data_IF_996705351515
#
_entry.id   IF_996705351515
#
_cell.length_a   1.000
_cell.length_b   1.000
_cell.length_c   1.000
_cell.angle_alpha   90.00
_cell.angle_beta   90.00
_cell.angle_gamma   90.00
#
_symmetry.space_group_name_H-M   'P 1'
#
loop_
_entity.id
_entity.type
_entity.pdbx_description
1 polymer ?
#
# COMPACT_ATOMS: atom_id res chain seq x y z
N UNK A 1 41.96 -11.85 -60.34
CA UNK A 1 40.92 -10.34 -59.72
C UNK A 1 39.70 -10.09 -61.08
N UNK A 2 38.38 -10.63 -59.93
CA UNK A 2 37.16 -10.00 -60.54
C UNK A 2 36.52 -9.75 -59.03
N UNK A 3 36.34 -7.74 -59.59
CA UNK A 3 35.38 -6.99 -58.83
C UNK A 3 33.91 -7.00 -58.78
N UNK A 4 33.56 -7.76 -57.54
CA UNK A 4 31.85 -8.16 -57.25
C UNK A 4 31.50 -6.07 -57.21
N UNK A 5 30.84 -5.49 -58.10
CA UNK A 5 29.97 -4.59 -57.58
C UNK A 5 29.38 -4.64 -56.50
N UNK A 6 29.12 -4.33 -54.80
CA UNK A 6 28.08 -3.86 -53.90
C UNK A 6 27.25 -3.03 -54.43
N UNK A 7 25.41 -3.54 -54.67
CA UNK A 7 24.70 -2.00 -55.11
C UNK A 7 24.15 -1.96 -53.56
N UNK A 8 24.20 -0.81 -53.42
CA UNK A 8 23.88 -0.16 -52.49
C UNK A 8 21.96 0.13 -52.56
N UNK A 9 21.25 -0.63 -51.71
CA UNK A 9 19.75 -0.21 -51.70
C UNK A 9 19.24 0.83 -50.67
N UNK A 10 19.35 2.17 -50.91
CA UNK A 10 18.67 3.26 -50.16
C UNK A 10 17.02 3.41 -50.56
N UNK A 11 16.64 2.38 -49.50
CA UNK A 11 15.13 3.05 -49.27
C UNK A 11 14.53 4.61 -48.72
N UNK A 12 13.78 5.04 -49.32
CA UNK A 12 13.62 6.67 -49.05
C UNK A 12 12.42 6.06 -48.03
N UNK A 13 12.48 6.83 -47.16
CA UNK A 13 11.38 6.55 -45.83
C UNK A 13 11.01 7.87 -45.79
N UNK A 14 10.03 8.16 -46.38
CA UNK A 14 9.63 9.07 -46.71
C UNK A 14 7.82 9.13 -47.04
N UNK A 15 6.92 8.98 -46.04
CA UNK A 15 5.44 8.98 -46.12
C UNK A 15 4.96 8.10 -45.31
N UNK A 16 4.30 8.20 -43.97
CA UNK A 16 3.56 8.15 -42.79
C UNK A 16 3.28 8.95 -42.01
N UNK A 17 2.85 10.32 -42.43
CA UNK A 17 2.52 11.55 -41.26
C UNK A 17 1.33 11.73 -41.80
N UNK A 18 0.54 11.29 -42.20
CA UNK A 18 -1.30 11.83 -42.51
C UNK A 18 -1.85 10.63 -42.65
N UNK A 19 -2.19 9.99 -40.98
CA UNK A 19 -3.44 9.21 -40.98
C UNK A 19 -3.63 9.01 -39.40
N UNK A 20 -3.40 10.17 -38.44
CA UNK A 20 -4.19 9.88 -37.03
C UNK A 20 -4.92 10.80 -36.60
N UNK A 21 -4.84 11.83 -37.97
CA UNK A 21 -5.90 13.26 -37.51
C UNK A 21 -7.20 13.09 -37.43
N UNK A 22 -7.89 12.02 -38.08
CA UNK A 22 -9.59 12.21 -37.96
C UNK A 22 -10.32 11.65 -36.74
N UNK A 23 -10.09 11.02 -35.91
CA UNK A 23 -10.78 10.39 -34.57
C UNK A 23 -11.13 10.88 -33.84
N UNK A 24 -10.36 12.05 -33.27
CA UNK A 24 -10.51 12.82 -31.81
C UNK A 24 -11.73 13.92 -32.39
N UNK A 25 -12.11 14.36 -32.77
CA UNK A 25 -13.04 15.22 -33.43
C UNK A 25 -14.31 15.57 -33.24
N UNK A 26 -14.95 14.24 -33.16
CA UNK A 26 -16.16 13.81 -33.26
C UNK A 26 -16.82 13.55 -31.64
N UNK A 27 -16.02 14.05 -30.68
CA UNK A 27 -16.16 13.49 -29.06
C UNK A 27 -16.09 14.85 -28.49
N UNK A 28 -15.95 15.97 -28.86
CA UNK A 28 -15.64 17.84 -28.71
C UNK A 28 -17.35 18.60 -28.71
N UNK A 29 -18.27 17.47 -29.61
CA UNK A 29 -19.53 18.22 -29.95
C UNK A 29 -21.16 17.64 -29.87
N UNK A 30 -21.03 16.96 -29.02
CA UNK A 30 -22.21 16.17 -28.54
C UNK A 30 -22.38 16.70 -26.63
N UNK A 31 -21.96 17.01 -25.65
CA UNK A 31 -22.10 17.51 -24.31
C UNK A 31 -23.03 18.35 -24.18
N UNK A 32 -24.47 17.96 -24.78
CA UNK A 32 -25.38 19.28 -23.97
C UNK A 32 -25.56 18.70 -22.87
N UNK A 33 -25.52 19.74 -21.41
CA UNK A 33 -25.53 19.46 -19.98
C UNK A 33 -27.40 19.29 -20.08
N UNK A 34 -27.71 18.13 -19.77
CA UNK A 34 -29.05 17.78 -19.53
C UNK A 34 -29.74 19.07 -18.46
N UNK A 35 -31.18 19.65 -18.36
CA UNK A 35 -31.45 20.38 -17.34
C UNK A 35 -31.27 19.91 -16.42
N UNK A 36 -31.21 20.48 -14.95
CA UNK A 36 -31.18 19.80 -13.56
C UNK A 36 -32.81 20.07 -13.08
N UNK A 37 -33.32 18.71 -12.83
CA UNK A 37 -34.38 18.46 -11.85
C UNK A 37 -35.13 19.36 -10.97
N UNK A 38 -36.07 20.37 -11.35
CA UNK A 38 -36.51 21.42 -10.39
C UNK A 38 -36.71 20.67 -9.00
N UNK A 39 -36.04 21.65 -7.60
CA UNK A 39 -36.26 20.80 -6.30
C UNK A 39 -37.48 21.94 -6.06
N UNK A 40 -38.69 21.10 -5.93
CA UNK A 40 -40.21 21.37 -4.99
C UNK A 40 -40.07 21.40 -3.82
N UNK A 41 -39.83 22.58 -3.42
CA UNK A 41 -40.00 22.64 -2.07
C UNK A 41 -41.32 22.17 -1.73
N UNK A 42 -40.46 20.64 -0.56
CA UNK A 42 -41.50 20.37 0.75
C UNK A 42 -41.99 21.05 1.88
N UNK A 43 -42.98 21.46 2.10
CA UNK A 43 -43.28 21.84 3.62
C UNK A 43 -42.95 20.91 4.63
N UNK A 44 -42.34 21.34 5.67
CA UNK A 44 -42.06 21.07 6.76
C UNK A 44 -42.58 21.30 8.12
N UNK A 45 -43.77 21.07 8.03
CA UNK A 45 -44.71 21.23 9.34
C UNK A 45 -44.10 20.93 10.55
N UNK A 46 -44.33 22.11 11.89
CA UNK A 46 -43.40 21.88 13.13
C UNK A 46 -44.22 21.21 13.86
N UNK A 47 -43.37 20.64 14.92
CA UNK A 47 -43.84 20.16 16.25
C UNK A 47 -43.80 18.26 16.29
N UNK A 48 -43.75 17.88 17.06
CA UNK A 48 -43.70 17.95 19.09
C UNK A 48 -42.51 16.88 19.64
N UNK A 49 -42.03 17.68 20.25
CA UNK A 49 -41.42 16.65 21.48
C UNK A 49 -42.29 15.72 22.38
N UNK A 50 -41.99 14.69 23.14
CA UNK A 50 -42.88 14.01 24.36
C UNK A 50 -41.54 13.75 25.19
N UNK A 51 -41.46 13.71 26.42
CA UNK A 51 -41.18 13.84 27.60
C UNK A 51 -40.41 12.37 27.82
N UNK A 52 -39.44 12.27 28.43
CA UNK A 52 -38.61 11.31 29.47
C UNK A 52 -39.61 10.93 30.38
N UNK A 53 -39.76 9.35 30.64
CA UNK A 53 -40.32 9.42 31.86
C UNK A 53 -39.28 8.48 32.65
N UNK A 54 -38.18 8.96 33.74
CA UNK A 54 -37.77 8.16 34.81
C UNK A 54 -38.61 7.12 35.49
N UNK A 55 -38.38 5.66 35.60
CA UNK A 55 -38.16 4.96 36.92
C UNK A 55 -37.42 3.46 36.49
N UNK A 56 -36.45 3.89 37.24
CA UNK A 56 -36.10 2.43 38.85
C UNK A 56 -36.75 1.26 38.26
N UNK A 57 -35.87 0.32 38.21
CA UNK A 57 -36.25 -1.01 38.58
C UNK A 57 -35.07 -2.22 38.42
N UNK A 58 -35.63 -3.47 38.69
CA UNK A 58 -34.54 -4.09 39.59
C UNK A 58 -33.46 -4.81 38.95
N UNK A 59 -31.78 -5.36 39.64
CA UNK A 59 -30.97 -6.17 38.71
C UNK A 59 -31.60 -7.14 38.74
N UNK A 60 -31.16 -8.13 37.59
CA UNK A 60 -31.44 -9.67 37.42
C UNK A 60 -30.08 -10.11 38.22
N UNK A 61 -30.72 -11.45 39.27
CA UNK A 61 -29.38 -12.41 39.82
C UNK A 61 -28.77 -13.08 38.51
N UNK A 62 -27.50 -12.76 38.67
CA UNK A 62 -26.12 -13.59 38.01
C UNK A 62 -26.26 -14.74 38.46
N UNK A 63 -27.53 -15.88 37.44
CA UNK A 63 -27.15 -17.30 37.21
C UNK A 63 -25.78 -17.84 37.19
N UNK A 64 -24.80 -18.45 37.55
CA UNK A 64 -23.82 -19.11 37.47
C UNK A 64 -23.88 -20.06 36.40
N UNK A 65 -23.10 -20.09 35.47
CA UNK A 65 -23.00 -20.91 34.17
C UNK A 65 -21.66 -21.66 34.59
N UNK A 66 -21.33 -22.76 34.22
CA UNK A 66 -20.40 -23.92 34.01
C UNK A 66 -19.45 -23.50 32.86
N UNK A 67 -18.28 -23.06 33.66
CA UNK A 67 -17.21 -22.84 32.34
C UNK A 67 -16.97 -24.39 31.65
N UNK A 68 -17.02 -23.98 30.37
CA UNK A 68 -16.64 -25.71 29.57
C UNK A 68 -16.04 -24.56 28.52
N UNK A 69 -14.95 -23.74 29.12
CA UNK A 69 -13.84 -22.93 28.01
C UNK A 69 -13.05 -24.25 27.76
N UNK A 70 -13.01 -24.85 26.19
CA UNK A 70 -11.93 -25.05 25.65
C UNK A 70 -11.02 -23.89 25.76
N UNK A 71 -9.73 -24.25 26.81
CA UNK A 71 -8.78 -23.49 26.78
C UNK A 71 -8.00 -23.18 25.49
N UNK A 72 -8.06 -22.01 24.69
CA UNK A 72 -7.55 -21.60 23.82
C UNK A 72 -5.81 -22.00 24.26
N UNK A 73 -5.50 -22.53 23.57
CA UNK A 73 -3.97 -23.13 23.32
C UNK A 73 -2.78 -22.16 22.84
N UNK A 74 -2.38 -21.36 23.88
CA UNK A 74 -1.33 -20.22 24.35
C UNK A 74 -0.14 -20.96 23.87
N UNK A 75 -0.01 -21.05 22.61
CA UNK A 75 1.55 -21.21 22.21
C UNK A 75 2.03 -20.62 23.07
N UNK A 76 2.75 -20.47 24.03
CA UNK A 76 3.69 -19.82 24.71
C UNK A 76 5.01 -20.40 23.86
N UNK A 77 5.74 -20.21 22.55
CA UNK A 77 6.94 -19.83 22.50
C UNK A 77 7.21 -18.62 23.11
N UNK A 78 8.25 -19.18 24.44
CA UNK A 78 9.22 -18.11 25.28
C UNK A 78 10.07 -18.03 23.84
N UNK A 79 9.99 -16.76 23.27
CA UNK A 79 11.27 -16.19 22.06
C UNK A 79 12.32 -15.89 23.46
N UNK A 80 13.20 -17.36 24.70
CA UNK A 80 14.03 -16.79 24.42
C UNK A 80 15.23 -16.25 23.45
N UNK A 81 15.06 -15.30 22.71
CA UNK A 81 16.21 -15.18 22.26
C UNK A 81 17.06 -13.70 23.34
N UNK A 82 17.44 -14.54 24.11
CA UNK A 82 18.75 -14.08 24.33
C UNK A 82 19.91 -13.38 23.76
N UNK A 83 19.89 -13.31 22.85
CA UNK A 83 20.70 -12.71 21.77
C UNK A 83 21.17 -11.46 22.08
N UNK A 84 21.99 -10.81 22.15
CA UNK A 84 21.58 -9.19 23.04
C UNK A 84 22.03 -8.39 21.19
N UNK A 85 21.09 -8.15 21.12
CA UNK A 85 20.85 -6.93 19.73
C UNK A 85 21.84 -6.36 19.82
N UNK A 86 23.08 -6.35 19.29
CA UNK A 86 24.43 -6.07 19.54
C UNK A 86 24.27 -4.42 19.17
N UNK A 87 24.68 -3.38 20.21
CA UNK A 87 24.76 -2.51 19.53
C UNK A 87 25.56 -1.66 18.47
N UNK A 88 26.31 -2.79 18.36
CA UNK A 88 27.23 -2.83 17.22
C UNK A 88 26.41 -2.21 15.58
N UNK A 89 25.04 -2.95 15.63
CA UNK A 89 24.47 -2.63 13.92
C UNK A 89 23.86 -1.52 14.33
N UNK A 90 23.63 -0.98 14.46
CA UNK A 90 23.51 0.88 14.31
C UNK A 90 24.49 1.81 14.03
N UNK A 91 25.91 1.48 14.07
CA UNK A 91 26.68 2.55 15.10
C UNK A 91 27.16 2.82 13.06
N UNK A 92 27.71 3.71 12.55
CA UNK A 92 28.53 4.44 11.64
C UNK A 92 29.28 3.45 11.14
N UNK A 93 29.13 3.00 9.70
CA UNK A 93 30.52 1.75 9.69
C UNK A 93 29.92 0.15 9.75
N UNK A 94 29.05 0.24 10.51
CA UNK A 94 28.04 -1.02 10.92
C UNK A 94 27.83 -1.94 9.26
N UNK A 95 27.90 -2.86 9.51
CA UNK A 95 27.58 -3.76 8.20
C UNK A 95 25.89 -3.55 7.38
N UNK A 96 24.70 -2.74 8.51
CA UNK A 96 23.75 -2.57 8.01
C UNK A 96 24.02 -1.08 7.05
N UNK A 97 24.43 -0.33 7.60
CA UNK A 97 25.12 0.85 7.15
C UNK A 97 25.52 0.88 6.07
N UNK A 98 26.75 -0.20 5.49
CA UNK A 98 27.38 -0.14 4.53
C UNK A 98 26.07 -0.54 3.59
N UNK A 99 25.12 -1.80 3.61
CA UNK A 99 23.88 -1.91 3.08
C UNK A 99 23.15 -0.82 2.68
N UNK A 100 23.08 0.20 3.86
CA UNK A 100 21.95 1.45 3.27
C UNK A 100 22.71 1.94 2.84
N UNK A 101 23.56 2.21 2.33
CA UNK A 101 24.72 3.17 1.68
C UNK A 101 24.32 2.73 0.25
N UNK A 102 25.36 1.27 -0.05
CA UNK A 102 24.99 0.98 -1.52
C UNK A 102 23.52 0.90 -2.00
N UNK A 103 22.50 0.50 -1.28
CA UNK A 103 20.79 0.48 -1.68
C UNK A 103 20.85 2.25 -2.10
N UNK A 104 20.65 2.91 -1.47
CA UNK A 104 20.54 4.53 -1.46
C UNK A 104 21.50 4.89 -2.62
N UNK A 105 22.71 4.38 -2.71
CA UNK A 105 23.15 4.90 -4.24
C UNK A 105 23.36 4.39 -5.31
N UNK A 106 22.11 2.97 -5.58
CA UNK A 106 22.01 2.30 -6.67
C UNK A 106 20.61 2.82 -6.57
N UNK A 107 19.51 3.72 -5.68
CA UNK A 107 18.39 3.91 -5.88
C UNK A 107 18.60 5.38 -5.15
N UNK A 108 18.80 6.55 -6.55
CA UNK A 108 18.82 7.81 -5.85
C UNK A 108 17.56 8.01 -5.52
N UNK A 109 16.49 7.91 -5.89
CA UNK A 109 14.81 8.42 -5.71
C UNK A 109 14.85 8.08 -4.16
N UNK A 110 14.82 6.77 -4.01
CA UNK A 110 14.73 6.64 -2.56
C UNK A 110 15.36 6.99 -1.82
N UNK A 111 16.76 7.51 -1.89
CA UNK A 111 17.71 8.02 -1.06
C UNK A 111 16.88 9.48 -0.81
N UNK A 112 16.61 10.18 -1.74
CA UNK A 112 15.82 11.29 -1.81
C UNK A 112 14.43 11.35 -0.58
N UNK A 113 14.06 10.34 -1.08
CA UNK A 113 12.40 9.75 0.00
C UNK A 113 12.99 10.36 1.30
N UNK A 114 14.17 9.24 1.54
CA UNK A 114 14.72 8.78 3.01
C UNK A 114 15.41 10.26 3.63
N UNK A 115 15.88 10.59 3.03
CA UNK A 115 16.26 12.24 3.13
C UNK A 115 15.24 12.90 3.69
N UNK A 116 14.34 13.16 3.06
CA UNK A 116 13.27 14.04 3.36
C UNK A 116 12.32 13.94 4.24
N UNK A 117 12.45 12.39 4.83
CA UNK A 117 11.12 11.69 5.35
C UNK A 117 11.80 11.93 6.75
N UNK A 118 13.17 11.27 7.13
CA UNK A 118 14.28 11.79 8.38
C UNK A 118 13.81 13.07 8.49
N UNK A 119 13.53 14.30 8.11
CA UNK A 119 13.43 15.63 8.25
C UNK A 119 12.43 16.50 8.75
N UNK A 120 12.67 17.01 10.08
CA UNK A 120 11.62 17.73 10.36
C UNK A 120 11.51 19.06 9.01
N UNK A 121 10.16 18.39 7.95
CA UNK A 121 10.16 19.72 6.86
C UNK A 121 9.62 20.71 7.52
N UNK A 122 10.51 21.72 8.02
CA UNK A 122 9.82 23.52 8.04
C UNK A 122 10.06 24.29 7.03
N UNK A 123 10.45 24.05 5.96
CA UNK A 123 10.44 24.56 5.00
C UNK A 123 9.34 23.95 3.56
N UNK A 124 8.60 25.38 3.14
CA UNK A 124 7.62 24.88 2.16
C UNK A 124 7.88 23.72 0.49
N UNK A 125 9.60 24.65 0.43
CA UNK A 125 10.27 23.61 -0.85
C UNK A 125 10.48 21.95 -0.54
N UNK A 126 11.01 21.94 0.74
CA UNK A 126 11.11 20.78 1.02
C UNK A 126 9.53 19.41 1.17
N UNK A 127 8.72 19.96 1.73
CA UNK A 127 7.13 19.50 1.44
C UNK A 127 7.00 18.95 0.02
N UNK A 128 6.72 20.29 -0.47
CA UNK A 128 6.69 20.10 -2.04
C UNK A 128 7.68 19.13 -2.46
N UNK A 129 9.29 19.14 -2.27
CA UNK A 129 9.82 17.75 -2.88
C UNK A 129 9.53 16.52 -2.18
N UNK A 130 8.99 16.15 -1.77
CA UNK A 130 8.60 14.97 -1.04
C UNK A 130 6.98 14.57 -0.86
N UNK A 131 6.31 15.88 -1.65
CA UNK A 131 4.57 16.08 -2.04
C UNK A 131 5.07 15.68 -3.99
N UNK A 132 5.75 16.07 -4.31
CA UNK A 132 6.41 15.87 -5.58
C UNK A 132 6.70 14.24 -6.02
N UNK A 133 7.72 13.57 -4.88
CA UNK A 133 7.99 12.20 -4.87
C UNK A 133 6.44 11.52 -5.20
N UNK A 134 5.71 11.58 -4.42
CA UNK A 134 4.60 10.95 -4.37
C UNK A 134 3.60 10.78 -5.63
N UNK A 135 3.75 11.58 -5.86
CA UNK A 135 3.19 12.16 -7.72
C UNK A 135 3.71 11.75 -8.84
N UNK A 136 5.16 11.32 -9.05
CA UNK A 136 5.68 10.49 -10.01
C UNK A 136 5.63 9.44 -9.95
N UNK A 137 5.17 9.25 -11.13
CA UNK A 137 4.26 7.77 -11.80
C UNK A 137 5.66 6.60 -11.95
N UNK A 138 6.81 7.52 -12.12
CA UNK A 138 8.07 6.66 -12.52
C UNK A 138 9.05 5.87 -11.15
N UNK A 139 8.69 6.38 -9.79
CA UNK A 139 8.93 6.01 -8.87
C UNK A 139 8.21 5.69 -8.38
N UNK A 140 6.79 5.71 -8.45
CA UNK A 140 5.40 4.55 -7.75
C UNK A 140 5.68 3.41 -8.79
N UNK A 141 5.76 3.44 -10.09
CA UNK A 141 6.20 2.12 -10.97
C UNK A 141 7.44 1.64 -10.74
N UNK A 142 7.96 2.09 -10.37
CA UNK A 142 9.80 1.37 -9.52
C UNK A 142 9.36 0.76 -8.41
N UNK A 143 8.33 1.64 -7.21
CA UNK A 143 8.31 0.65 -6.19
C UNK A 143 7.23 -0.42 -6.19
N UNK A 144 5.84 -0.48 -7.07
CA UNK A 144 5.42 -1.20 -7.68
C UNK A 144 6.41 -2.63 -8.20
N UNK A 145 7.19 -2.36 -9.10
CA UNK A 145 8.26 -3.52 -9.60
C UNK A 145 9.18 -4.32 -8.18
N UNK A 146 9.78 -3.47 -7.44
CA UNK A 146 10.60 -3.94 -6.47
C UNK A 146 9.29 -4.47 -5.74
N UNK A 147 8.48 -4.31 -5.42
CA UNK A 147 7.20 -4.97 -4.22
C UNK A 147 6.65 -6.75 -5.14
N UNK A 148 6.40 -6.24 -6.13
CA UNK A 148 6.31 -7.51 -7.12
C UNK A 148 7.01 -8.73 -7.38
N UNK A 149 8.44 -8.10 -7.10
CA UNK A 149 10.04 -9.08 -6.98
C UNK A 149 9.62 -9.92 -8.30
N UNK A 150 9.31 -9.69 -9.47
CA UNK A 150 9.13 -10.49 -10.37
C UNK A 150 10.79 -11.50 -10.94
N UNK A 151 10.68 -12.50 -10.82
CA UNK A 151 12.35 -13.35 -11.48
C UNK A 151 12.83 -13.47 -9.79
N UNK A 152 12.30 -12.65 -8.61
CA UNK A 152 13.46 -13.25 -7.62
C UNK A 152 12.87 -14.44 -7.44
N UNK A 153 14.20 -15.73 -6.98
CA UNK A 153 14.12 -16.98 -6.35
C UNK A 153 14.78 -17.08 -5.20
N UNK A 154 15.15 -16.27 -4.76
CA UNK A 154 16.18 -16.55 -3.41
C UNK A 154 15.83 -14.76 -2.65
N UNK A 155 16.00 -15.00 -1.33
CA UNK A 155 16.17 -13.51 -0.79
C UNK A 155 17.31 -13.12 -0.59
N UNK A 156 17.28 -11.85 -0.67
CA UNK A 156 18.59 -10.84 -0.28
C UNK A 156 18.38 -10.21 0.59
N UNK A 157 19.58 -9.59 1.32
CA UNK A 157 19.22 -8.36 1.96
C UNK A 157 19.00 -7.22 1.32
N UNK A 158 19.45 -6.74 0.63
CA UNK A 158 19.73 -5.81 -0.55
C UNK A 158 18.14 -5.43 -0.67
N UNK A 159 17.08 -6.49 -1.40
CA UNK A 159 15.90 -6.49 -2.15
C UNK A 159 15.11 -6.26 -1.06
N UNK A 160 15.10 -6.61 0.15
CA UNK A 160 14.52 -6.79 1.55
C UNK A 160 14.59 -4.94 1.83
N UNK A 161 15.75 -4.68 2.12
CA UNK A 161 15.99 -3.55 2.85
C UNK A 161 14.89 -2.33 1.46
N UNK A 162 15.50 -2.67 -0.03
CA UNK A 162 14.90 -1.64 -0.94
C UNK A 162 13.18 -2.00 -0.67
N UNK A 163 12.61 -2.68 -0.55
CA UNK A 163 11.03 -3.61 -0.53
C UNK A 163 10.58 -2.66 0.68
N UNK A 164 11.34 -2.84 2.02
CA UNK A 164 11.14 -2.09 2.97
C UNK A 164 10.84 -0.57 3.19
N UNK A 165 11.64 0.18 2.46
CA UNK A 165 11.16 1.60 1.98
C UNK A 165 10.35 1.82 0.78
N UNK A 166 9.87 0.92 0.20
CA UNK A 166 9.28 1.20 -1.18
C UNK A 166 7.52 0.90 -0.11
N UNK A 167 7.47 0.01 0.74
CA UNK A 167 5.97 0.06 1.68
C UNK A 167 5.98 0.92 2.06
N UNK A 168 6.72 1.73 2.84
CA UNK A 168 6.80 3.23 3.42
C UNK A 168 6.64 4.20 2.82
N UNK A 169 7.05 4.42 1.59
CA UNK A 169 6.95 5.33 0.76
C UNK A 169 5.71 5.28 -0.14
N UNK A 170 5.15 4.31 -0.18
CA UNK A 170 3.38 4.05 -0.99
C UNK A 170 2.35 4.47 0.63
N UNK A 171 2.65 4.15 1.74
CA UNK A 171 1.87 4.19 3.17
C UNK A 171 2.00 5.94 2.99
N UNK A 172 3.30 6.49 2.90
CA UNK A 172 2.48 7.73 3.23
C UNK A 172 2.09 8.28 2.35
N UNK A 173 2.46 8.23 0.86
CA UNK A 173 1.78 8.38 0.02
C UNK A 173 0.18 8.68 0.23
N UNK A 174 -0.85 7.55 1.14
CA UNK A 174 -2.14 7.38 1.28
C UNK A 174 -1.90 8.19 2.27
N UNK A 175 -1.52 8.28 3.29
CA UNK A 175 -1.47 9.41 4.60
C UNK A 175 -1.72 10.74 3.98
N UNK A 176 -0.76 10.87 3.19
CA UNK A 176 -1.49 12.50 2.57
C UNK A 176 -2.76 12.69 2.44
N UNK A 177 -3.25 12.93 3.01
CA UNK A 177 -4.94 13.15 2.52
C UNK A 177 -5.12 14.27 1.39
N UNK A 178 -4.37 15.46 1.09
CA UNK A 178 -4.61 16.16 0.16
C UNK A 178 -3.61 15.77 -1.11
N UNK A 179 -3.02 14.66 -0.95
CA UNK A 179 -2.62 13.91 -2.28
C UNK A 179 -3.65 13.65 -3.40
N UNK A 180 -3.51 14.59 -4.87
CA UNK A 180 -4.57 14.02 -5.79
C UNK A 180 -4.63 12.71 -6.39
N UNK A 181 -3.56 11.97 -6.20
CA UNK A 181 -3.04 10.91 -6.88
C UNK A 181 -3.61 9.44 -5.36
N UNK A 182 -4.09 10.03 -4.78
CA UNK A 182 -4.65 9.16 -3.24
C UNK A 182 -5.14 8.14 -3.56
N UNK A 183 -6.20 8.44 -4.45
CA UNK A 183 -7.02 7.35 -5.25
C UNK A 183 -6.75 6.22 -5.44
N UNK A 184 -5.74 6.44 -6.65
CA UNK A 184 -5.21 5.63 -7.39
C UNK A 184 -3.90 4.72 -6.77
N UNK A 185 -3.44 5.52 -5.66
CA UNK A 185 -2.28 5.05 -4.60
C UNK A 185 -2.79 3.54 -3.78
N UNK A 186 -4.19 3.91 -3.22
CA UNK A 186 -5.22 3.05 -2.88
C UNK A 186 -5.18 1.63 -3.54
N UNK A 187 -5.07 2.32 -5.23
CA UNK A 187 -5.71 0.51 -6.14
C UNK A 187 -4.34 0.07 -6.20
N UNK A 188 -3.33 0.98 -6.19
CA UNK A 188 -1.55 0.55 -6.50
C UNK A 188 -1.77 -0.81 -5.29
N UNK A 189 -1.97 -0.12 -4.42
CA UNK A 189 -1.61 -1.14 -2.84
C UNK A 189 -2.59 -2.04 -2.87
N UNK A 190 -3.79 -2.27 -3.48
CA UNK A 190 -5.12 -3.20 -3.61
C UNK A 190 -4.08 -4.09 -4.26
N UNK A 191 -3.76 -3.98 -5.90
CA UNK A 191 -3.14 -4.91 -6.70
C UNK A 191 -1.50 -4.90 -6.03
N UNK A 192 -0.81 -4.86 -5.33
CA UNK A 192 0.55 -5.16 -4.88
C UNK A 192 -0.24 -6.32 -3.73
N UNK A 193 -0.79 -6.24 -2.94
CA UNK A 193 -1.72 -7.20 -2.06
C UNK A 193 -2.58 -8.53 -2.70
N UNK A 194 -3.01 -8.00 -3.77
CA UNK A 194 -3.49 -9.45 -4.51
C UNK A 194 -2.83 -10.00 -5.22
N UNK A 195 -1.88 -9.22 -5.39
CA UNK A 195 -0.74 -9.72 -6.26
C UNK A 195 -0.34 -11.91 -6.24
N UNK A 196 -0.26 -12.13 -7.55
CA UNK A 196 -0.38 -13.68 -7.23
C UNK A 196 1.28 -13.90 -7.40
N UNK A 197 2.36 -13.22 -6.41
CA UNK A 197 3.81 -13.20 -6.35
C UNK A 197 4.58 -14.23 -5.60
N UNK A 198 3.87 -14.55 -5.05
CA UNK A 198 4.67 -16.18 -3.96
C UNK A 198 4.45 -17.31 -4.73
N UNK A 199 5.65 -17.78 -5.17
CA UNK A 199 5.37 -19.01 -6.18
C UNK A 199 6.12 -20.53 -4.86
N UNK A 200 5.76 -21.11 -4.99
CA UNK A 200 6.23 -22.43 -4.44
C UNK A 200 7.56 -22.81 -4.49
N UNK A 201 8.10 -22.16 -5.60
CA UNK A 201 9.18 -22.75 -5.89
C UNK A 201 10.71 -21.27 -5.40
N UNK A 202 10.26 -20.41 -4.98
CA UNK A 202 10.82 -19.46 -4.18
C UNK A 202 11.46 -20.15 -3.17
N UNK A 203 12.19 -19.59 -2.11
CA UNK A 203 12.91 -19.71 -1.11
C UNK A 203 12.09 -19.49 -0.03
N UNK A 204 11.97 -19.61 1.46
CA UNK A 204 11.05 -19.85 1.91
C UNK A 204 11.28 -18.70 2.54
N UNK A 205 13.08 -17.91 2.66
CA UNK A 205 13.27 -16.38 3.18
C UNK A 205 12.48 -15.20 2.42
N UNK A 206 12.20 -15.93 1.19
CA UNK A 206 11.99 -14.74 0.18
C UNK A 206 10.11 -14.47 0.57
N UNK A 207 9.62 -16.01 0.40
CA UNK A 207 8.26 -16.06 0.16
C UNK A 207 7.71 -14.91 1.58
N UNK A 208 8.46 -15.60 2.90
CA UNK A 208 8.31 -14.67 4.53
C UNK A 208 8.10 -13.43 4.13
N UNK A 209 9.24 -13.00 3.65
CA UNK A 209 9.55 -11.21 3.48
C UNK A 209 8.56 -10.98 2.45
N UNK A 210 8.26 -11.23 1.24
CA UNK A 210 7.06 -11.06 0.46
C UNK A 210 5.28 -10.98 1.20
N UNK A 211 5.20 -12.02 1.94
CA UNK A 211 3.79 -12.00 2.70
C UNK A 211 3.75 -11.14 3.44
N UNK A 212 5.12 -10.52 4.46
CA UNK A 212 5.48 -9.45 5.42
C UNK A 212 4.97 -7.87 4.48
N UNK A 213 5.64 -7.70 3.46
CA UNK A 213 5.11 -7.40 2.62
C UNK A 213 3.80 -6.56 2.15
N UNK A 214 3.05 -7.83 1.76
CA UNK A 214 1.46 -7.54 1.96
C UNK A 214 0.38 -7.70 3.11
N UNK A 215 1.39 -8.20 4.31
CA UNK A 215 0.90 -7.80 5.51
C UNK A 215 0.95 -6.35 5.60
N UNK A 216 1.88 -5.51 5.84
CA UNK A 216 2.10 -4.76 6.00
C UNK A 216 1.20 -3.22 4.87
N UNK A 217 1.26 -3.27 3.85
CA UNK A 217 0.86 -2.81 3.04
C UNK A 217 -1.03 -3.05 3.38
N UNK A 218 -1.29 -4.05 3.80
CA UNK A 218 -3.14 -4.16 4.33
C UNK A 218 -2.95 -3.39 5.51
N UNK A 219 -2.09 -3.34 6.63
CA UNK A 219 -2.54 -2.50 7.48
C UNK A 219 -2.42 -0.73 7.45
N UNK A 220 -1.49 -0.86 6.34
CA UNK A 220 -1.70 0.55 6.36
C UNK A 220 -3.22 0.84 4.86
N UNK A 221 -4.02 -0.02 4.91
CA UNK A 221 -5.11 0.07 4.22
C UNK A 221 -6.31 0.20 5.60
N UNK A 222 -5.69 -0.53 6.45
CA UNK A 222 -6.70 -0.46 7.82
C UNK A 222 -6.55 0.44 8.79
N UNK A 223 -5.18 1.11 8.46
CA UNK A 223 -5.04 2.35 9.04
C UNK A 223 -5.85 3.76 8.56
N UNK A 224 -5.76 3.33 7.31
CA UNK A 224 -5.86 5.49 6.44
C UNK A 224 -7.60 4.85 5.93
N UNK A 225 -8.00 3.47 5.69
CA UNK A 225 -9.71 3.53 4.62
C UNK A 225 -9.70 2.03 4.85
N UNK A 226 -10.60 1.58 6.57
CA UNK A 226 -10.91 0.30 7.28
C UNK A 226 -11.71 -0.98 6.44
N UNK A 227 -12.37 0.32 5.70
CA UNK A 227 -14.03 -0.03 4.58
C UNK A 227 -13.51 -1.25 3.94
N UNK A 228 -12.40 0.00 3.15
CA UNK A 228 -11.51 -0.88 1.87
C UNK A 228 -10.73 -1.60 2.22
N UNK A 229 -10.29 -1.98 2.83
CA UNK A 229 -9.24 -2.88 3.73
C UNK A 229 -10.54 -4.24 4.07
N UNK A 230 -11.54 -4.38 4.92
CA UNK A 230 -12.49 -5.00 5.13
C UNK A 230 -12.63 -5.71 3.09
N UNK A 231 -13.24 -4.58 2.43
CA UNK A 231 -13.83 -5.25 1.12
C UNK A 231 -12.78 -6.21 0.56
N UNK A 232 -11.75 -6.21 0.81
CA UNK A 232 -10.69 -6.74 0.26
C UNK A 232 -10.41 -8.45 0.86
N UNK A 233 -10.57 -7.70 2.04
CA UNK A 233 -10.25 -9.36 2.72
C UNK A 233 -11.46 -10.23 2.52
N UNK A 234 -12.99 -9.57 1.86
CA UNK A 234 -13.85 -10.70 1.99
C UNK A 234 -13.51 -10.75 0.48
N UNK A 235 -12.90 -10.25 -0.41
CA UNK A 235 -12.84 -10.88 -1.74
C UNK A 235 -12.31 -11.27 -1.98
N UNK A 236 -10.94 -11.93 -0.98
CA UNK A 236 -9.50 -12.68 -0.84
C UNK A 236 -9.94 -14.17 -0.26
N UNK A 237 -11.53 -14.01 0.11
CA UNK A 237 -11.60 -15.31 0.78
C UNK A 237 -12.11 -16.39 0.15
N UNK A 238 -11.48 -18.04 0.45
CA UNK A 238 -11.65 -19.29 -0.31
C UNK A 238 -10.07 -18.82 -0.80
N UNK A 239 -9.03 -17.84 -0.97
CA UNK A 239 -8.12 -18.00 -1.64
C UNK A 239 -6.42 -18.06 -0.68
N UNK A 240 -5.45 -18.71 -0.85
CA UNK A 240 -4.03 -18.49 -0.22
C UNK A 240 -3.85 -17.06 0.52
N UNK A 241 -4.35 -15.98 -0.16
CA UNK A 241 -4.05 -14.63 0.67
C UNK A 241 -4.80 -14.62 1.84
N UNK A 242 -5.93 -15.03 1.89
CA UNK A 242 -7.22 -14.92 3.53
C UNK A 242 -6.58 -15.10 4.94
N UNK A 243 -6.38 -15.88 4.55
CA UNK A 243 -5.61 -16.58 6.34
C UNK A 243 -4.39 -15.20 6.77
N UNK A 244 -3.69 -15.06 5.61
CA UNK A 244 -3.07 -13.86 6.17
C UNK A 244 -2.89 -12.51 6.35
N UNK A 245 -4.14 -12.10 5.75
CA UNK A 245 -5.10 -10.73 5.41
C UNK A 245 -6.00 -10.61 7.38
N UNK A 246 -6.57 -12.17 7.40
CA UNK A 246 -6.95 -12.24 8.35
C UNK A 246 -6.37 -11.89 9.80
N UNK A 247 -5.19 -12.59 9.76
CA UNK A 247 -4.06 -12.65 10.80
C UNK A 247 -3.86 -11.09 11.26
N UNK A 248 -3.61 -9.93 9.98
CA UNK A 248 -3.21 -8.92 9.55
C UNK A 248 -4.11 -7.83 10.37
N UNK A 249 -5.35 -8.07 10.13
CA UNK A 249 -6.33 -7.30 10.89
C UNK A 249 -6.68 -8.22 12.54
N UNK A 250 -6.86 -8.99 12.88
CA UNK A 250 -6.38 -9.51 14.35
C UNK A 250 -5.55 -8.56 15.26
N UNK A 251 -3.96 -8.98 14.62
CA UNK A 251 -2.74 -7.65 15.53
C UNK A 251 -3.14 -6.37 15.28
N UNK A 252 -3.37 -5.67 14.13
CA UNK A 252 -3.96 -4.32 13.67
C UNK A 252 -5.06 -3.99 15.04
N UNK A 253 -5.99 -5.13 15.21
CA UNK A 253 -7.32 -4.40 16.27
C UNK A 253 -6.53 -4.91 17.44
N UNK A 254 -6.05 -6.09 17.66
CA UNK A 254 -5.25 -5.52 19.40
C UNK A 254 -4.48 -4.31 19.43
N UNK A 255 -2.77 -4.25 18.56
CA UNK A 255 -2.17 -3.06 18.91
C UNK A 255 -3.06 -1.81 18.53
N UNK A 256 -4.49 -1.54 17.74
CA UNK A 256 -5.61 0.15 18.05
C UNK A 256 -6.11 -0.36 19.65
N UNK A 257 -6.38 -1.45 19.90
CA UNK A 257 -7.28 -1.66 21.24
C UNK A 257 -6.07 -1.43 22.63
N UNK A 258 -4.87 -1.53 22.36
CA UNK A 258 -3.69 -1.20 22.94
C UNK A 258 -3.64 0.38 23.36
N UNK A 259 -3.61 0.86 22.44
CA UNK A 259 -3.13 2.39 22.05
C UNK A 259 -4.35 3.41 22.35
N UNK A 260 -5.34 3.04 22.55
CA UNK A 260 -6.69 3.73 23.22
C UNK A 260 -6.82 3.81 24.58
N UNK A 261 -5.86 2.70 24.92
CA UNK A 261 -6.53 2.90 26.47
C UNK A 261 -5.05 3.77 27.16
#
# INVERSE_FOLDING_TARGET
MRRQHRRKYTLPLTASVLAVGAVGLFWLLTDTPAPAPSLAAVPVAPAARPASPAATGPSPTSVARPLDTLHPVVVSTSLESNTPIPQALARPGSPLDVLRQRVMAENPDLARFRQLQRKVLRRAEETQALQALFNDSKVVDTAKRDLLAKGELRFTDEAQFRRLYQVEYLGMGVEWQDNPEREARFKDIEQLILANNIQPDMDLELRRSLAGDKVELFMILLHNDRPRAEALLLKTQGTRLAPLLENARVRFDALWALANK
#
